data_IF_846757094005
#
_entry.id   IF_846757094005
#
_cell.length_a   1.000
_cell.length_b   1.000
_cell.length_c   1.000
_cell.angle_alpha   90.00
_cell.angle_beta   90.00
_cell.angle_gamma   90.00
#
_symmetry.space_group_name_H-M   'P 1'
#
loop_
_entity.id
_entity.type
_entity.pdbx_description
1 polymer ?
#
# COMPACT_ATOMS: atom_id res chain seq x y z
N UNK A 1 -19.64 -9.14 4.51
CA UNK A 1 -19.00 -8.44 4.34
C UNK A 1 -17.69 -9.77 4.49
N UNK A 2 -17.45 -9.58 3.38
CA UNK A 2 -16.49 -11.26 2.65
C UNK A 2 -14.51 -10.84 3.42
N UNK A 3 -14.64 -11.99 3.88
CA UNK A 3 -13.13 -12.00 4.60
C UNK A 3 -11.97 -11.95 3.50
N UNK A 4 -10.94 -11.19 3.98
CA UNK A 4 -9.42 -10.89 2.86
C UNK A 4 -8.95 -12.51 2.96
N UNK A 5 -9.56 -13.30 1.96
CA UNK A 5 -9.12 -15.13 1.95
C UNK A 5 -7.78 -14.86 1.62
N UNK A 6 -6.82 -15.10 2.71
CA UNK A 6 -5.54 -15.24 2.46
C UNK A 6 -4.61 -15.99 1.48
N UNK A 7 -3.31 -15.67 1.29
CA UNK A 7 -2.54 -16.39 -0.11
C UNK A 7 -2.49 -17.93 0.03
N UNK A 8 -3.42 -18.35 -0.74
CA UNK A 8 -3.29 -20.24 -0.51
C UNK A 8 -2.54 -21.06 -1.45
N UNK A 9 -1.82 -20.06 -2.54
CA UNK A 9 -0.71 -20.84 -3.79
C UNK A 9 0.26 -20.38 -3.23
N UNK A 10 1.34 -20.07 -3.53
CA UNK A 10 2.60 -19.88 -4.12
C UNK A 10 2.32 -18.63 -4.94
N UNK A 11 1.61 -18.78 -6.23
CA UNK A 11 1.22 -17.78 -6.96
C UNK A 11 0.41 -16.66 -6.62
N UNK A 12 -0.82 -16.91 -5.57
CA UNK A 12 -1.02 -16.16 -4.53
C UNK A 12 -0.41 -15.23 -3.74
N UNK A 13 0.54 -16.06 -3.19
CA UNK A 13 1.62 -15.49 -2.27
C UNK A 13 2.51 -14.42 -3.01
N UNK A 14 3.55 -14.65 -4.17
CA UNK A 14 3.59 -13.96 -5.19
C UNK A 14 2.64 -12.99 -5.15
N UNK A 15 1.79 -12.84 -5.90
CA UNK A 15 0.69 -11.97 -5.91
C UNK A 15 0.36 -10.97 -4.76
N UNK A 16 0.81 -11.33 -3.41
CA UNK A 16 0.34 -10.68 -1.92
C UNK A 16 1.89 -9.89 -1.65
N UNK A 17 3.00 -10.53 -2.06
CA UNK A 17 4.47 -9.69 -1.35
C UNK A 17 4.92 -8.91 -3.01
N UNK A 18 4.43 -8.51 -3.60
CA UNK A 18 4.64 -7.88 -4.67
C UNK A 18 4.46 -6.28 -4.50
N UNK A 19 5.13 -5.29 -5.15
CA UNK A 19 4.62 -4.31 -5.02
C UNK A 19 3.47 -3.49 -5.40
N UNK A 20 2.91 -4.38 -6.21
CA UNK A 20 1.94 -4.04 -7.13
C UNK A 20 0.47 -4.75 -6.75
N UNK A 21 1.03 -6.03 -5.98
CA UNK A 21 -0.17 -6.55 -5.37
C UNK A 21 -1.59 -6.55 -4.25
N UNK A 22 -2.48 -5.56 -5.08
CA UNK A 22 -3.95 -5.71 -4.87
C UNK A 22 -4.41 -5.89 -6.02
N UNK A 23 -4.62 -7.38 -6.29
CA UNK A 23 -6.19 -7.44 -7.01
C UNK A 23 -6.53 -9.21 -7.27
N UNK A 24 -7.51 -9.49 -7.78
CA UNK A 24 -7.60 -10.86 -7.94
C UNK A 24 -7.00 -11.39 -9.88
N UNK A 25 -7.14 -12.60 -10.19
CA UNK A 25 -6.16 -12.53 -11.26
C UNK A 25 -6.89 -12.51 -12.86
N UNK A 26 -6.89 -11.29 -13.39
CA UNK A 26 -6.82 -11.18 -14.97
C UNK A 26 -5.67 -10.30 -15.21
N UNK A 27 -5.07 -10.15 -16.14
CA UNK A 27 -5.54 -10.76 -17.86
C UNK A 27 -4.72 -10.55 -18.73
N UNK A 28 -3.13 -10.50 -18.93
CA UNK A 28 -2.51 -10.51 -20.17
C UNK A 28 -2.16 -9.34 -20.88
N UNK A 29 -0.91 -8.72 -20.94
CA UNK A 29 -0.01 -8.29 -22.15
C UNK A 29 -0.80 -7.03 -22.04
N UNK A 30 0.41 -5.87 -22.70
CA UNK A 30 0.19 -4.76 -23.36
C UNK A 30 2.15 -4.30 -23.04
N UNK A 31 2.10 -3.15 -24.49
CA UNK A 31 3.50 -3.09 -24.50
C UNK A 31 3.51 -1.09 -24.72
N UNK A 32 5.05 -0.83 -24.23
CA UNK A 32 5.49 0.46 -24.72
C UNK A 32 4.23 1.72 -25.07
N UNK A 33 5.20 2.97 -24.78
CA UNK A 33 6.57 3.65 -25.20
C UNK A 33 7.04 4.75 -23.86
N UNK A 34 7.92 5.41 -23.83
CA UNK A 34 8.67 5.95 -22.70
C UNK A 34 9.30 7.25 -23.52
N UNK A 35 9.11 8.66 -22.72
CA UNK A 35 10.34 9.77 -23.17
C UNK A 35 10.51 10.18 -24.34
N UNK A 36 11.00 11.81 -24.89
CA UNK A 36 11.25 12.82 -23.79
C UNK A 36 11.72 14.40 -24.88
N UNK A 37 11.15 14.75 -24.41
CA UNK A 37 11.70 16.71 -23.98
C UNK A 37 12.82 17.12 -24.69
N UNK A 38 12.81 18.57 -24.13
CA UNK A 38 14.19 19.73 -24.82
C UNK A 38 13.38 20.59 -25.85
N UNK A 39 13.89 22.08 -25.87
CA UNK A 39 14.30 23.14 -24.68
C UNK A 39 14.56 24.78 -25.04
N UNK A 40 13.81 25.67 -24.79
CA UNK A 40 14.06 27.14 -24.71
C UNK A 40 14.62 27.67 -25.82
N UNK A 41 15.39 28.98 -25.91
CA UNK A 41 15.04 29.85 -24.96
C UNK A 41 14.64 31.60 -25.80
N UNK A 42 14.27 32.62 -25.14
CA UNK A 42 14.86 34.39 -25.02
C UNK A 42 13.48 34.79 -24.52
N UNK A 43 13.31 36.22 -24.07
CA UNK A 43 14.77 36.98 -23.32
C UNK A 43 14.02 38.28 -23.37
N UNK A 44 14.11 39.06 -22.40
CA UNK A 44 14.31 40.49 -21.65
C UNK A 44 13.13 40.76 -21.42
N UNK A 45 12.39 42.40 -21.26
CA UNK A 45 12.88 43.17 -19.92
C UNK A 45 11.25 43.84 -19.84
N UNK A 46 11.61 44.77 -18.54
CA UNK A 46 12.05 44.84 -17.06
C UNK A 46 10.86 46.05 -16.17
N UNK A 47 11.32 45.82 -15.03
CA UNK A 47 10.88 47.28 -14.29
C UNK A 47 9.49 47.52 -13.46
N UNK A 48 8.99 47.43 -12.01
CA UNK A 48 8.86 48.81 -11.48
C UNK A 48 8.71 48.30 -10.11
N UNK A 49 8.63 48.78 -8.74
CA UNK A 49 8.11 48.57 -7.07
C UNK A 49 6.96 49.19 -6.89
N UNK A 50 6.30 48.52 -6.18
CA UNK A 50 5.31 49.44 -5.39
C UNK A 50 4.84 47.97 -4.12
N UNK A 51 5.52 48.95 -3.07
CA UNK A 51 4.92 48.16 -1.66
C UNK A 51 3.65 48.46 -1.05
N UNK A 52 3.07 47.24 -0.67
CA UNK A 52 1.54 47.12 0.12
C UNK A 52 1.28 45.99 0.73
N UNK A 53 1.49 46.62 2.18
CA UNK A 53 1.08 45.45 3.24
C UNK A 53 0.21 43.99 3.15
N UNK A 54 0.44 42.92 3.59
CA UNK A 54 -1.13 42.07 3.61
C UNK A 54 -2.08 42.17 3.71
N UNK A 55 -3.03 42.03 2.84
CA UNK A 55 -4.43 41.95 3.38
C UNK A 55 -4.47 40.32 4.00
N UNK A 56 -4.98 40.06 5.33
CA UNK A 56 -5.41 38.21 5.69
C UNK A 56 -6.74 38.22 5.15
N UNK A 57 -6.84 37.97 3.91
CA UNK A 57 -7.97 37.35 3.68
C UNK A 57 -7.08 35.54 3.79
N UNK A 58 -7.84 35.02 4.69
CA UNK A 58 -7.22 33.73 4.83
C UNK A 58 -8.22 32.41 4.08
N UNK A 59 -7.15 32.93 2.52
CA UNK A 59 -7.76 31.27 1.58
C UNK A 59 -7.64 30.26 2.22
N UNK A 60 -8.95 29.60 3.04
CA UNK A 60 -9.34 28.28 3.90
C UNK A 60 -9.06 27.06 2.86
N UNK A 61 -7.98 27.05 2.66
CA UNK A 61 -7.57 26.13 0.78
C UNK A 61 -7.98 24.86 1.67
N UNK A 62 -8.69 23.95 0.98
CA UNK A 62 -9.41 23.19 1.34
C UNK A 62 -8.99 22.19 1.85
N UNK A 63 -8.28 22.53 3.27
CA UNK A 63 -7.98 20.78 3.95
C UNK A 63 -9.01 20.34 4.42
N UNK A 64 -8.84 18.85 4.21
CA UNK A 64 -10.10 18.19 3.94
C UNK A 64 -10.78 17.54 4.99
N UNK A 65 -10.24 17.86 6.55
CA UNK A 65 -10.82 17.43 7.44
C UNK A 65 -10.79 16.10 7.71
N UNK A 66 -10.51 15.16 6.57
CA UNK A 66 -10.08 13.65 6.64
C UNK A 66 -8.92 13.01 6.66
N UNK A 67 -8.39 12.71 7.69
CA UNK A 67 -7.27 12.05 7.71
C UNK A 67 -7.33 10.39 7.30
N UNK A 68 -6.78 9.80 6.30
CA UNK A 68 -6.64 8.88 6.12
C UNK A 68 -6.16 7.76 6.88
N UNK A 69 -7.06 6.40 7.16
CA UNK A 69 -6.66 5.39 8.79
C UNK A 69 -6.09 4.57 7.88
N UNK A 70 -4.32 3.79 8.54
CA UNK A 70 -3.96 2.56 8.22
C UNK A 70 -4.94 1.64 8.44
N UNK A 71 -5.50 0.33 7.56
CA UNK A 71 -5.73 -0.43 7.63
C UNK A 71 -4.89 -1.96 7.20
N UNK A 72 -3.36 -1.79 6.79
CA UNK A 72 -2.82 -2.70 6.78
C UNK A 72 -1.51 -2.71 6.55
N UNK A 73 0.08 -2.94 7.29
CA UNK A 73 1.28 -2.67 6.76
C UNK A 73 1.33 -4.21 6.38
N UNK A 74 2.34 -4.07 5.93
CA UNK A 74 3.09 -5.13 5.56
C UNK A 74 4.93 -5.06 5.55
N UNK A 75 5.63 -6.06 6.50
CA UNK A 75 6.67 -5.90 6.51
C UNK A 75 7.56 -6.72 6.31
N UNK A 76 8.92 -7.01 5.95
CA UNK A 76 10.20 -7.80 6.17
C UNK A 76 11.18 -7.50 7.47
N UNK A 77 11.64 -8.95 7.61
CA UNK A 77 12.55 -9.28 8.65
C UNK A 77 13.64 -10.58 8.14
N UNK A 78 14.86 -10.29 8.51
CA UNK A 78 15.68 -11.63 8.27
C UNK A 78 16.11 -11.80 9.84
N UNK A 79 15.90 -13.47 9.83
CA UNK A 79 16.31 -13.92 10.99
C UNK A 79 17.27 -14.56 11.11
N UNK A 80 17.84 -14.21 9.99
CA UNK A 80 19.91 -14.76 10.08
C UNK A 80 20.45 -15.81 10.25
N UNK A 81 19.34 -16.84 9.67
CA UNK A 81 19.71 -18.49 10.06
C UNK A 81 18.86 -19.23 9.24
N UNK A 82 19.80 -20.58 8.82
CA UNK A 82 18.93 -21.57 7.95
C UNK A 82 17.47 -22.30 8.73
N UNK A 83 16.36 -22.53 8.46
CA UNK A 83 15.14 -22.66 9.32
C UNK A 83 14.71 -24.17 8.88
N UNK A 84 14.44 -25.19 9.35
CA UNK A 84 13.52 -26.58 8.80
C UNK A 84 12.13 -25.83 9.69
N UNK A 85 11.32 -25.81 8.45
CA UNK A 85 10.22 -25.86 8.21
C UNK A 85 8.82 -26.57 8.50
N UNK A 86 9.62 -28.12 8.47
CA UNK A 86 8.70 -29.21 9.45
C UNK A 86 8.96 -29.10 10.70
N UNK A 87 10.20 -29.22 11.58
CA UNK A 87 10.02 -28.99 12.99
C UNK A 87 9.23 -27.73 13.71
N UNK A 88 9.91 -26.14 12.51
CA UNK A 88 8.59 -25.39 13.41
C UNK A 88 7.01 -26.02 13.01
N UNK A 89 6.73 -26.24 12.23
CA UNK A 89 5.53 -26.34 12.20
C UNK A 89 4.56 -27.81 12.94
N UNK A 90 5.82 -28.59 13.28
CA UNK A 90 5.33 -28.95 14.51
C UNK A 90 4.86 -28.64 15.76
N UNK A 91 6.02 -28.32 16.38
CA UNK A 91 5.65 -27.66 17.68
C UNK A 91 5.54 -26.49 17.80
N UNK A 92 4.95 -25.28 16.62
CA UNK A 92 4.40 -24.43 16.78
C UNK A 92 3.26 -24.29 16.44
N UNK A 93 2.19 -23.55 17.71
CA UNK A 93 1.07 -23.50 18.02
C UNK A 93 0.56 -22.68 16.85
N UNK A 94 -0.30 -22.79 16.32
CA UNK A 94 -1.28 -22.03 15.35
C UNK A 94 -0.33 -21.86 14.08
N UNK A 95 0.98 -22.83 13.81
CA UNK A 95 1.51 -22.95 12.11
C UNK A 95 0.55 -23.55 11.43
N UNK A 96 0.63 -23.05 9.96
CA UNK A 96 0.02 -24.41 8.94
C UNK A 96 1.42 -24.26 8.14
N UNK A 97 1.75 -25.29 7.71
CA UNK A 97 2.60 -25.76 6.62
C UNK A 97 2.41 -27.05 5.84
N UNK A 98 2.11 -26.53 4.50
CA UNK A 98 1.94 -27.50 2.99
C UNK A 98 3.25 -27.42 2.04
N UNK A 99 4.04 -28.02 1.69
CA UNK A 99 5.30 -27.50 0.92
C UNK A 99 4.66 -28.14 -0.70
N UNK A 100 4.04 -28.51 -0.97
CA UNK A 100 3.03 -28.81 -2.15
C UNK A 100 2.28 -27.27 -2.44
N UNK A 101 1.78 -26.69 -1.75
CA UNK A 101 0.96 -25.41 -1.91
C UNK A 101 1.41 -24.29 -1.50
N UNK A 102 2.54 -23.76 -0.81
CA UNK A 102 3.42 -22.55 -0.51
C UNK A 102 4.90 -23.24 0.47
N UNK A 103 5.85 -22.65 0.06
CA UNK A 103 7.28 -23.23 0.43
C UNK A 103 7.52 -22.58 1.61
N UNK A 104 6.49 -22.06 2.79
CA UNK A 104 6.75 -21.24 3.72
C UNK A 104 5.52 -21.81 4.98
N UNK A 105 5.82 -21.60 5.85
CA UNK A 105 4.83 -21.91 7.13
C UNK A 105 4.38 -20.67 7.35
N UNK A 106 3.20 -20.74 7.23
CA UNK A 106 2.14 -19.55 7.77
C UNK A 106 2.02 -19.54 9.48
N UNK A 107 2.33 -18.84 10.01
CA UNK A 107 2.19 -18.89 11.55
C UNK A 107 1.47 -17.57 12.10
N UNK A 108 0.57 -17.42 12.55
CA UNK A 108 -0.09 -16.62 13.53
C UNK A 108 -0.46 -16.10 14.95
N UNK A 109 -0.31 -15.10 15.60
CA UNK A 109 -0.52 -14.79 16.76
C UNK A 109 -2.27 -13.88 16.84
N UNK A 110 -2.00 -13.84 18.09
CA UNK A 110 -3.98 -12.94 18.24
C UNK A 110 -3.39 -11.21 18.79
N UNK A 111 -1.81 -11.18 19.05
CA UNK A 111 -1.74 -9.56 19.75
C UNK A 111 -0.09 -9.29 19.23
N UNK A 112 0.13 -8.42 18.43
CA UNK A 112 -0.94 -8.15 17.63
C UNK A 112 -1.60 -8.71 16.50
N UNK A 113 -2.81 -8.93 15.98
CA UNK A 113 -3.94 -9.69 15.39
C UNK A 113 -2.78 -9.73 13.84
N UNK A 114 -1.72 -10.38 13.77
CA UNK A 114 -0.87 -10.35 12.55
C UNK A 114 -0.68 -11.92 12.41
N UNK A 115 -0.44 -12.27 11.40
CA UNK A 115 -0.23 -13.47 10.36
C UNK A 115 1.41 -13.15 9.58
N UNK A 116 2.77 -14.32 10.08
CA UNK A 116 3.75 -14.45 9.62
C UNK A 116 4.05 -15.42 8.07
N UNK A 117 4.86 -15.26 7.20
CA UNK A 117 5.25 -16.11 6.63
C UNK A 117 6.72 -16.21 6.75
N UNK A 118 6.90 -17.41 7.19
CA UNK A 118 8.37 -18.06 6.82
C UNK A 118 9.03 -18.88 6.32
N UNK A 119 10.16 -18.30 5.68
CA UNK A 119 11.09 -19.28 4.67
C UNK A 119 11.85 -20.00 5.36
N UNK A 120 12.41 -21.27 4.59
CA UNK A 120 13.82 -21.65 5.18
C UNK A 120 14.65 -20.97 5.20
N UNK A 121 14.86 -19.85 4.01
CA UNK A 121 15.94 -19.06 4.24
C UNK A 121 15.90 -18.05 5.27
N UNK A 122 15.24 -18.04 6.32
CA UNK A 122 15.26 -17.18 7.44
C UNK A 122 14.93 -15.69 7.20
N UNK A 123 14.40 -15.65 5.80
CA UNK A 123 13.09 -14.39 5.48
C UNK A 123 11.90 -14.68 5.93
N UNK A 124 11.41 -13.61 6.55
CA UNK A 124 9.80 -13.85 7.34
C UNK A 124 9.29 -12.33 6.89
N UNK A 125 8.39 -12.33 6.10
CA UNK A 125 7.39 -11.40 5.88
C UNK A 125 6.02 -11.20 6.78
N UNK A 126 5.38 -10.40 7.46
CA UNK A 126 4.74 -10.07 8.77
C UNK A 126 3.36 -9.17 7.91
N UNK A 127 2.45 -9.17 8.34
CA UNK A 127 1.00 -8.83 7.83
C UNK A 127 -0.10 -8.73 8.50
N UNK A 128 -1.00 -7.39 8.05
CA UNK A 128 -2.37 -7.67 9.27
C UNK A 128 -2.10 -6.67 10.51
N UNK A 129 -1.03 -6.14 10.46
CA UNK A 129 -0.78 -4.49 11.37
C UNK A 129 -1.15 -3.78 10.86
N UNK A 130 -1.80 -2.54 12.18
CA UNK A 130 -2.59 -1.32 11.69
C UNK A 130 -1.18 -0.34 12.11
N UNK A 131 -0.17 -0.29 12.87
CA UNK A 131 1.17 0.70 13.17
C UNK A 131 2.00 -0.22 12.39
N UNK A 132 3.09 0.60 12.15
CA UNK A 132 4.86 0.08 12.24
C UNK A 132 4.89 -0.15 13.22
N UNK A 133 4.59 0.27 14.66
CA UNK A 133 5.28 -0.20 15.95
C UNK A 133 4.66 -1.56 16.00
N UNK A 134 3.50 -1.58 15.52
CA UNK A 134 2.48 -3.07 16.21
C UNK A 134 3.23 -4.15 14.91
N UNK A 135 3.54 -3.65 13.69
CA UNK A 135 4.79 -4.73 12.71
C UNK A 135 5.94 -5.02 13.28
N UNK A 136 6.40 -4.09 13.88
CA UNK A 136 7.53 -4.61 14.55
C UNK A 136 7.53 -5.24 15.49
N UNK A 137 7.01 -4.62 16.43
CA UNK A 137 6.31 -5.94 17.66
C UNK A 137 6.08 -7.17 17.44
N UNK A 138 5.30 -7.15 16.84
CA UNK A 138 4.63 -8.71 16.07
C UNK A 138 5.91 -9.78 15.39
N UNK A 139 6.78 -8.49 14.82
CA UNK A 139 7.69 -9.24 14.12
C UNK A 139 9.00 -9.48 14.96
N UNK A 140 9.06 -8.99 16.00
CA UNK A 140 10.18 -9.39 17.48
C UNK A 140 9.20 -10.79 18.21
N UNK A 141 8.15 -10.46 18.20
CA UNK A 141 6.92 -11.95 18.98
C UNK A 141 7.63 -12.93 18.15
N UNK A 142 7.40 -12.91 16.75
CA UNK A 142 7.90 -14.23 15.55
C UNK A 142 9.05 -14.95 15.84
N UNK A 143 9.77 -13.29 15.51
CA UNK A 143 11.46 -14.12 15.78
C UNK A 143 11.67 -14.58 17.24
N UNK A 144 11.06 -14.01 18.35
CA UNK A 144 11.27 -14.76 20.08
C UNK A 144 10.53 -16.08 20.07
N UNK A 145 9.41 -16.64 19.13
CA UNK A 145 9.14 -17.68 19.21
C UNK A 145 10.11 -18.51 18.33
N UNK A 146 10.40 -17.95 17.38
CA UNK A 146 11.39 -19.33 16.53
C UNK A 146 12.65 -19.44 17.64
N UNK A 147 13.10 -18.23 18.31
CA UNK A 147 14.21 -18.60 19.21
C UNK A 147 13.93 -19.73 20.43
N UNK A 148 13.16 -19.78 20.80
CA UNK A 148 12.07 -20.51 21.87
C UNK A 148 11.97 -21.77 21.14
N UNK A 149 11.86 -22.18 19.89
CA UNK A 149 11.89 -23.36 19.28
C UNK A 149 13.73 -24.19 19.02
N UNK A 150 14.51 -23.25 19.70
CA UNK A 150 15.74 -24.07 19.16
C UNK A 150 16.80 -22.92 18.18
N UNK A 151 15.98 -22.64 17.29
CA UNK A 151 16.95 -22.02 16.06
C UNK A 151 17.55 -20.64 16.47
N UNK A 152 19.00 -20.30 16.12
CA UNK A 152 19.50 -19.23 16.32
C UNK A 152 19.20 -17.98 15.75
N UNK A 153 17.81 -17.66 15.67
CA UNK A 153 17.11 -16.62 15.14
C UNK A 153 17.59 -15.10 15.61
N UNK A 154 18.22 -14.11 14.71
CA UNK A 154 18.25 -12.42 14.63
C UNK A 154 17.22 -12.12 14.78
N UNK A 155 17.44 -10.58 14.99
CA UNK A 155 15.79 -9.75 13.95
C UNK A 155 17.06 -8.73 13.49
N UNK A 156 17.41 -8.79 11.89
CA UNK A 156 18.07 -8.03 11.25
C UNK A 156 17.10 -7.65 10.18
N UNK A 157 17.65 -6.50 9.23
CA UNK A 157 16.67 -6.10 8.16
C UNK A 157 15.33 -5.67 8.33
N UNK A 158 15.13 -5.26 9.44
CA UNK A 158 13.50 -4.65 9.55
C UNK A 158 13.23 -4.40 8.70
N UNK A 159 12.21 -4.12 7.69
CA UNK A 159 11.80 -3.24 7.01
C UNK A 159 10.09 -3.15 6.32
N UNK A 160 9.38 -2.14 6.32
CA UNK A 160 8.31 -1.75 5.94
C UNK A 160 8.25 -1.92 4.46
N UNK A 161 7.79 -2.10 3.63
CA UNK A 161 7.39 -2.95 2.92
C UNK A 161 6.26 -2.42 1.48
N UNK A 162 5.28 -2.01 1.95
CA UNK A 162 4.25 -1.27 1.73
C UNK A 162 3.04 -0.89 2.57
N UNK A 163 2.40 -0.12 2.96
CA UNK A 163 1.32 1.03 3.88
C UNK A 163 0.31 0.54 2.75
N UNK A 164 -0.93 0.48 3.29
CA UNK A 164 -2.29 0.63 3.12
C UNK A 164 -3.16 0.85 3.76
N UNK A 165 -3.96 2.51 3.48
CA UNK A 165 -4.18 3.71 3.43
C UNK A 165 -5.60 3.06 3.28
N UNK A 166 -6.72 3.52 4.12
CA UNK A 166 -8.27 4.07 3.24
C UNK A 166 -9.07 5.56 4.07
N UNK A 167 -9.73 5.82 3.31
CA UNK A 167 -10.48 7.36 3.58
C UNK A 167 -11.65 7.22 3.00
N UNK A 168 -12.67 7.92 2.95
CA UNK A 168 -13.89 8.32 2.65
C UNK A 168 -14.19 9.27 2.70
N UNK A 169 -14.51 10.16 1.39
CA UNK A 169 -14.72 11.71 1.23
C UNK A 169 -16.19 12.06 1.34
N UNK A 170 -17.00 11.42 1.96
CA UNK A 170 -18.59 11.64 2.36
C UNK A 170 -19.53 12.07 1.17
N UNK A 171 -18.74 12.11 0.10
CA UNK A 171 -19.65 12.36 -1.09
C UNK A 171 -19.15 11.12 -2.47
N UNK A 172 -20.47 11.09 -3.09
CA UNK A 172 -20.19 10.43 -4.37
C UNK A 172 -19.31 10.99 -5.52
N UNK A 173 -19.01 10.25 -6.24
CA UNK A 173 -17.71 10.68 -7.05
C UNK A 173 -18.10 10.07 -8.73
N UNK A 174 -18.41 10.97 -10.16
CA UNK A 174 -18.47 10.11 -11.32
C UNK A 174 -17.08 10.11 -11.71
N UNK A 175 -16.98 8.94 -11.90
CA UNK A 175 -15.97 7.88 -12.31
C UNK A 175 -15.56 8.15 -13.71
N UNK A 176 -16.62 8.41 -14.25
CA UNK A 176 -16.74 8.32 -15.32
C UNK A 176 -15.51 9.64 -16.19
N UNK A 177 -16.58 10.80 -15.67
CA UNK A 177 -15.30 11.65 -15.92
C UNK A 177 -13.97 12.51 -15.41
N UNK A 178 -14.05 11.93 -14.05
CA UNK A 178 -12.59 11.37 -14.24
C UNK A 178 -11.89 10.89 -14.76
N UNK A 179 -12.19 9.34 -15.33
CA UNK A 179 -11.32 8.72 -16.16
C UNK A 179 -10.70 9.02 -17.15
N UNK A 180 -12.08 10.23 -18.41
CA UNK A 180 -11.86 11.00 -19.17
C UNK A 180 -11.05 11.62 -19.39
N UNK A 181 -10.91 12.50 -18.23
CA UNK A 181 -10.01 14.08 -17.96
C UNK A 181 -8.68 13.57 -17.40
N UNK A 182 -8.58 12.33 -16.45
CA UNK A 182 -7.43 11.71 -16.45
C UNK A 182 -6.72 10.40 -16.71
N UNK A 183 -7.12 9.99 -17.92
CA UNK A 183 -7.53 8.95 -18.49
C UNK A 183 -6.13 8.22 -18.57
N UNK A 184 -4.55 9.28 -18.67
CA UNK A 184 -2.88 9.27 -18.32
C UNK A 184 -2.94 8.31 -17.14
N UNK A 185 -3.40 8.83 -16.19
CA UNK A 185 -3.58 7.89 -14.65
C UNK A 185 -4.48 6.83 -14.26
N UNK A 186 -5.62 7.11 -15.20
CA UNK A 186 -7.06 6.54 -14.85
C UNK A 186 -6.68 4.74 -15.26
N UNK A 187 -7.69 3.84 -14.87
CA UNK A 187 -8.06 3.14 -15.57
C UNK A 187 -9.58 2.61 -15.12
N UNK A 188 -10.79 2.77 -15.83
CA UNK A 188 -12.14 1.97 -15.28
C UNK A 188 -12.43 1.81 -16.43
N UNK A 189 -13.03 0.13 -15.37
CA UNK A 189 -12.98 -0.67 -16.53
C UNK A 189 -14.29 -1.41 -15.35
N UNK A 190 -15.66 -0.99 -15.20
CA UNK A 190 -16.51 -1.17 -14.14
C UNK A 190 -17.03 -3.12 -14.67
N UNK A 191 -16.71 -3.46 -15.71
CA UNK A 191 -17.44 -4.73 -15.95
C UNK A 191 -16.07 -6.28 -15.07
N UNK A 192 -15.32 -5.17 -15.64
CA UNK A 192 -13.60 -5.94 -14.82
C UNK A 192 -13.71 -5.53 -13.28
N UNK A 193 -13.45 -4.27 -12.57
CA UNK A 193 -13.60 -4.25 -11.51
C UNK A 193 -14.54 -2.82 -11.03
N UNK A 194 -15.07 -2.41 -9.85
CA UNK A 194 -16.19 -1.48 -9.82
C UNK A 194 -15.54 -0.40 -9.24
N UNK A 195 -14.51 -0.01 -9.71
CA UNK A 195 -13.45 1.26 -8.97
C UNK A 195 -12.61 1.71 -9.80
N UNK A 196 -12.33 2.73 -9.72
CA UNK A 196 -11.40 3.47 -10.71
C UNK A 196 -9.97 2.98 -10.16
N UNK A 197 -9.23 2.73 -10.99
CA UNK A 197 -7.53 2.66 -10.42
C UNK A 197 -6.57 3.89 -11.34
N UNK A 198 -6.38 4.73 -9.82
CA UNK A 198 -5.68 5.66 -10.38
C UNK A 198 -4.09 5.86 -9.83
N UNK A 199 -3.14 5.93 -11.17
CA UNK A 199 -2.23 5.95 -10.85
C UNK A 199 -1.36 7.43 -10.75
N UNK A 200 -0.96 7.47 -9.59
CA UNK A 200 -0.20 8.62 -9.02
C UNK A 200 1.44 8.56 -9.21
N UNK A 201 1.65 9.62 -9.45
CA UNK A 201 3.28 9.49 -10.17
C UNK A 201 4.05 9.93 -9.23
N UNK A 202 3.84 10.85 -8.25
CA UNK A 202 4.63 11.73 -7.31
C UNK A 202 3.52 11.94 -6.25
N UNK A 203 3.91 11.17 -4.86
CA UNK A 203 4.13 10.01 -4.62
C UNK A 203 3.93 8.37 -5.45
N UNK A 204 4.72 7.79 -5.44
CA UNK A 204 4.18 7.17 -6.58
C UNK A 204 3.24 5.77 -5.73
N UNK A 205 2.22 6.35 -5.91
CA UNK A 205 0.79 5.33 -4.84
C UNK A 205 -0.19 5.12 -6.22
N UNK A 206 -0.79 4.13 -5.82
CA UNK A 206 -1.81 3.21 -6.36
C UNK A 206 -3.27 3.62 -5.68
N UNK A 207 -3.78 4.14 -6.05
CA UNK A 207 -5.40 4.73 -5.41
C UNK A 207 -6.52 4.09 -6.08
N UNK A 208 -7.44 3.08 -5.23
CA UNK A 208 -8.46 2.71 -5.57
C UNK A 208 -9.65 3.28 -5.37
N UNK A 209 -10.64 3.78 -6.47
CA UNK A 209 -11.58 5.13 -6.21
C UNK A 209 -12.92 4.53 -6.64
N UNK A 210 -14.04 4.46 -5.14
CA UNK A 210 -15.24 3.61 -5.69
C UNK A 210 -16.00 5.20 -5.98
N UNK A 211 -17.26 4.75 -6.59
CA UNK A 211 -18.25 5.61 -7.14
C UNK A 211 -19.09 6.04 -5.50
N UNK A 212 -18.88 5.66 -4.48
CA UNK A 212 -19.64 5.85 -2.99
C UNK A 212 -18.49 6.99 -2.37
N UNK A 213 -17.02 7.64 -2.74
CA UNK A 213 -16.62 8.45 -2.44
C UNK A 213 -15.50 7.39 -1.82
N UNK A 214 -15.32 6.23 -1.07
CA UNK A 214 -14.35 5.75 -0.53
C UNK A 214 -13.36 5.32 -1.42
N UNK A 215 -11.80 5.15 -0.81
CA UNK A 215 -10.59 5.28 -1.14
C UNK A 215 -9.88 4.24 -0.83
N UNK A 216 -9.49 3.25 -1.42
CA UNK A 216 -7.92 2.54 -1.04
C UNK A 216 -6.78 3.06 -1.46
N UNK A 217 -5.19 3.49 -0.64
CA UNK A 217 -4.30 4.20 -0.93
C UNK A 217 -2.85 2.50 -0.69
N UNK A 218 -1.99 2.27 -1.88
CA UNK A 218 -1.79 1.06 -1.72
C UNK A 218 -0.45 1.71 -2.26
N UNK A 219 1.42 0.97 -1.88
CA UNK A 219 2.09 1.33 -2.51
C UNK A 219 3.26 2.20 -1.87
N UNK A 220 2.51 2.65 -0.38
CA UNK A 220 3.48 2.78 0.21
C UNK A 220 4.40 3.25 1.17
N UNK A 221 5.93 2.90 0.96
CA UNK A 221 6.75 2.84 2.33
C UNK A 221 7.02 3.51 3.79
N UNK A 222 6.02 4.92 3.53
CA UNK A 222 5.97 5.31 4.54
C UNK A 222 4.79 6.03 4.34
N UNK A 223 4.09 6.83 5.97
CA UNK A 223 2.66 7.16 5.71
C UNK A 223 2.35 8.22 5.43
N UNK A 224 3.47 9.29 5.27
CA UNK A 224 3.61 10.37 5.19
C UNK A 224 2.98 10.36 3.51
N UNK A 225 3.28 9.39 2.81
CA UNK A 225 3.31 9.07 1.39
C UNK A 225 1.25 9.09 1.26
N UNK A 226 1.22 8.18 2.47
CA UNK A 226 -0.41 8.10 1.89
C UNK A 226 -0.93 9.68 2.29
N UNK A 227 -0.31 10.14 3.26
CA UNK A 227 -1.59 11.01 3.71
C UNK A 227 -1.09 12.82 2.61
N UNK A 228 0.32 12.83 2.08
CA UNK A 228 0.49 13.29 0.65
C UNK A 228 0.07 12.96 -1.08
N UNK A 229 -0.32 11.47 -0.94
CA UNK A 229 -1.06 11.58 -1.87
C UNK A 229 -2.91 11.31 -2.28
N UNK A 230 -3.16 11.43 -0.94
CA UNK A 230 -4.96 11.94 -0.87
C UNK A 230 -4.69 13.82 -0.68
N UNK A 231 -4.46 14.40 -0.25
CA UNK A 231 -3.91 15.82 -0.54
C UNK A 231 -4.42 16.34 -1.55
N UNK A 232 -3.33 15.72 -2.29
CA UNK A 232 -2.88 15.70 -3.91
C UNK A 232 -4.22 15.44 -4.70
N UNK A 233 -5.15 14.33 -4.45
CA UNK A 233 -6.25 13.80 -5.59
C UNK A 233 -7.47 14.63 -4.50
N UNK A 234 -7.36 15.14 -3.07
CA UNK A 234 -8.99 15.37 -2.81
C UNK A 234 -9.26 16.87 -3.45
N UNK A 235 -8.74 17.63 -3.95
CA UNK A 235 -8.77 18.74 -4.90
C UNK A 235 -10.04 18.14 -6.06
N UNK A 236 -9.38 17.12 -6.80
CA UNK A 236 -9.63 16.75 -7.88
C UNK A 236 -10.99 15.89 -7.98
N UNK A 237 -11.31 15.18 -6.81
CA UNK A 237 -12.14 14.32 -6.76
C UNK A 237 -13.35 15.03 -6.28
N UNK A 238 -12.96 16.10 -5.59
CA UNK A 238 -14.54 17.59 -5.42
C UNK A 238 -14.92 17.85 -6.66
N UNK A 239 -14.12 18.22 -7.70
CA UNK A 239 -14.30 18.57 -9.07
C UNK A 239 -15.37 17.44 -9.54
N UNK A 240 -14.95 16.62 -9.55
CA UNK A 240 -15.80 15.51 -10.01
C UNK A 240 -16.90 14.55 -8.99
N UNK A 241 -17.02 15.39 -7.80
CA UNK A 241 -18.62 15.15 -6.99
C UNK A 241 -19.79 15.06 -7.70
N UNK A 242 -20.44 14.10 -7.24
CA UNK A 242 -21.66 14.02 -7.96
C UNK A 242 -22.84 14.66 -7.06
N UNK A 243 -23.05 15.73 -7.95
CA UNK A 243 -24.70 16.31 -7.54
C UNK A 243 -25.41 15.73 -7.49
#
# INVERSE_FOLDING_TARGET
MDSLKLPTTAAQAKAFTAPNSLLFPLGIDGQRTDMNQEATPKKEEDTSDTIVEPNQDEDDGATSGIVPTLQNIVATVNLDCRLDLKTIALHARNAEYNPKRFAAVIMRIREPKTTALIFASGKMVVTGAKSEDDSKLASRKYARIIQKLGFNAKFTDFKIQNIVGSCDVKFPIRLEGLAFSHGTFSSYEPELFPGLIYRMVKPKIVLLIFVSGKIVLTGAKQREEIYAAFEAIYPVLSEFRKS
#
